data_IF_713432817905
#
_entry.id   IF_713432817905
#
_cell.length_a   1.000
_cell.length_b   1.000
_cell.length_c   1.000
_cell.angle_alpha   90.00
_cell.angle_beta   90.00
_cell.angle_gamma   90.00
#
_symmetry.space_group_name_H-M   'P 1'
#
loop_
_entity.id
_entity.type
_entity.pdbx_description
1 polymer ?
#
# COMPACT_ATOMS: atom_id res chain seq x y z
N UNK A 1 1.90 6.40 -11.50
CA UNK A 1 0.89 5.88 -10.06
C UNK A 1 0.52 6.25 -8.83
N UNK A 2 -0.28 7.00 -9.43
CA UNK A 2 -0.65 8.61 -8.21
C UNK A 2 -1.23 7.87 -6.92
N UNK A 3 -1.04 8.29 -5.71
CA UNK A 3 -1.10 7.86 -4.31
C UNK A 3 -2.81 8.03 -4.35
N UNK A 4 -3.19 7.09 -3.48
CA UNK A 4 -4.70 7.42 -3.23
C UNK A 4 -5.58 8.07 -2.15
N UNK A 5 -6.29 8.86 -1.68
CA UNK A 5 -6.55 9.01 -0.76
C UNK A 5 -8.54 9.11 -0.73
N UNK A 6 -8.82 8.75 0.13
CA UNK A 6 -10.19 8.07 0.42
C UNK A 6 -11.27 9.26 1.78
N UNK A 7 -12.18 10.28 1.11
CA UNK A 7 -12.08 11.25 1.93
C UNK A 7 -13.78 10.59 2.72
N UNK A 8 -13.90 10.62 3.84
CA UNK A 8 -15.14 10.14 4.23
C UNK A 8 -15.61 11.55 5.29
N UNK A 9 -16.96 11.32 4.94
CA UNK A 9 -17.86 11.80 5.90
C UNK A 9 -17.60 13.67 6.22
N UNK A 10 -17.05 14.16 5.12
CA UNK A 10 -16.41 15.63 5.01
C UNK A 10 -17.83 16.64 4.64
N UNK A 11 -18.08 17.40 5.10
CA UNK A 11 -19.19 18.44 4.32
C UNK A 11 -18.45 19.27 3.50
N UNK A 12 -19.35 20.34 2.61
CA UNK A 12 -19.14 20.87 1.45
C UNK A 12 -17.85 21.80 1.43
N UNK A 13 -18.02 22.56 2.79
CA UNK A 13 -16.96 23.50 3.38
C UNK A 13 -15.44 22.96 3.54
N UNK A 14 -15.39 21.78 3.84
CA UNK A 14 -14.63 21.26 4.30
C UNK A 14 -14.07 20.31 3.10
N UNK A 15 -14.57 19.72 2.31
CA UNK A 15 -14.15 18.63 1.08
C UNK A 15 -13.52 19.87 0.11
N UNK A 16 -14.52 20.49 -0.39
CA UNK A 16 -13.43 21.63 -0.88
C UNK A 16 -11.98 21.90 -1.52
N UNK A 17 -11.29 22.31 -0.21
CA UNK A 17 -10.14 22.85 -0.01
C UNK A 17 -9.23 21.71 0.40
N UNK A 18 -9.76 20.57 0.47
CA UNK A 18 -8.94 19.42 1.09
C UNK A 18 -8.70 18.51 -0.42
N UNK A 19 -9.57 18.72 -1.35
CA UNK A 19 -9.82 18.39 -2.40
C UNK A 19 -8.96 18.96 -3.84
N UNK A 20 -8.74 20.15 -3.55
CA UNK A 20 -8.15 21.36 -4.48
C UNK A 20 -6.82 20.90 -4.33
N UNK A 21 -6.34 20.99 -2.94
CA UNK A 21 -4.45 20.90 -2.68
C UNK A 21 -4.10 19.41 -2.46
N UNK A 22 -4.90 17.68 -2.60
CA UNK A 22 -4.42 17.17 -3.17
C UNK A 22 -4.70 16.76 -4.57
N UNK A 23 -5.61 17.63 -5.59
CA UNK A 23 -5.41 17.63 -6.48
C UNK A 23 -4.54 18.30 -7.24
N UNK A 24 -3.47 19.69 -6.68
CA UNK A 24 -2.16 20.01 -7.01
C UNK A 24 -0.97 19.30 -6.27
N UNK A 25 -1.06 18.32 -5.28
CA UNK A 25 -0.33 17.32 -5.18
C UNK A 25 -0.35 16.25 -5.86
N UNK A 26 -1.00 16.07 -7.15
CA UNK A 26 -1.09 14.46 -7.69
C UNK A 26 -2.11 13.35 -7.01
N UNK A 27 -2.42 13.73 -5.89
CA UNK A 27 -3.02 12.47 -5.13
C UNK A 27 -4.40 12.54 -5.56
N UNK A 28 -4.72 11.07 -6.15
CA UNK A 28 -6.21 10.61 -6.40
C UNK A 28 -7.12 10.52 -5.33
N UNK A 29 -8.13 11.53 -5.36
CA UNK A 29 -9.10 11.66 -3.83
C UNK A 29 -10.23 10.84 -4.53
N UNK A 30 -11.17 9.98 -3.47
CA UNK A 30 -12.49 9.67 -3.77
C UNK A 30 -13.50 9.97 -2.81
N UNK A 31 -14.32 10.51 -2.47
CA UNK A 31 -15.45 11.10 -1.87
C UNK A 31 -16.86 9.81 -0.96
N UNK A 32 -16.40 9.06 -0.08
CA UNK A 32 -17.89 8.90 0.54
C UNK A 32 -18.36 9.12 1.99
N UNK A 33 -19.60 8.94 1.94
CA UNK A 33 -20.28 9.14 3.21
C UNK A 33 -20.23 8.14 4.10
N UNK A 34 -20.56 8.20 5.58
CA UNK A 34 -20.22 7.24 6.62
C UNK A 34 -21.00 5.96 6.06
N UNK A 35 -22.69 6.14 5.77
CA UNK A 35 -22.87 5.03 5.09
C UNK A 35 -22.43 4.85 4.07
N UNK A 36 -21.82 4.45 3.06
CA UNK A 36 -20.98 3.93 1.96
C UNK A 36 -19.64 3.87 2.11
N UNK A 37 -18.93 4.38 3.33
CA UNK A 37 -17.38 4.32 3.25
C UNK A 37 -17.09 2.62 4.06
N UNK A 38 -17.96 1.78 4.22
CA UNK A 38 -17.41 0.55 4.80
C UNK A 38 -17.21 -0.31 3.55
N UNK A 39 -18.16 -0.42 3.21
CA UNK A 39 -17.70 -1.18 1.29
C UNK A 39 -16.50 -0.68 0.86
N UNK A 40 -16.38 0.77 0.65
CA UNK A 40 -14.72 1.51 0.49
C UNK A 40 -13.78 0.90 1.12
N UNK A 41 -13.53 0.57 2.18
CA UNK A 41 -12.67 0.70 3.39
C UNK A 41 -12.45 -0.97 3.54
N UNK A 42 -13.01 -1.87 3.19
CA UNK A 42 -12.96 -2.75 3.17
C UNK A 42 -12.44 -3.52 1.67
N UNK A 43 -12.96 -3.32 0.71
CA UNK A 43 -12.53 -3.62 -0.49
C UNK A 43 -11.54 -2.74 -1.68
N UNK A 44 -11.37 -1.39 -0.83
CA UNK A 44 -10.49 -0.45 -1.48
C UNK A 44 -9.37 -0.63 -0.52
N UNK A 45 -7.91 -0.05 -1.49
CA UNK A 45 -6.82 0.13 -0.49
C UNK A 45 -6.18 1.62 -0.74
N UNK A 46 -5.93 2.48 0.36
CA UNK A 46 -5.54 3.40 0.13
C UNK A 46 -4.89 4.16 1.28
N UNK A 47 -3.55 4.98 0.77
CA UNK A 47 -2.31 4.99 1.37
C UNK A 47 -2.63 6.07 2.38
N UNK A 48 -3.68 6.91 1.97
CA UNK A 48 -4.27 8.02 3.36
C UNK A 48 -5.69 8.03 3.10
N UNK A 49 -6.16 8.49 4.29
CA UNK A 49 -7.58 8.78 4.37
C UNK A 49 -8.26 9.32 5.27
N UNK A 50 -8.83 10.96 5.19
CA UNK A 50 -9.07 11.88 5.65
C UNK A 50 -10.90 11.51 6.19
N UNK A 51 -11.01 11.44 7.62
CA UNK A 51 -11.84 11.11 8.11
C UNK A 51 -12.56 12.43 8.97
N UNK A 52 -13.95 13.01 8.43
CA UNK A 52 -14.56 14.24 9.35
C UNK A 52 -15.00 12.82 10.91
N UNK A 53 -14.24 13.90 12.02
CA UNK A 53 -15.01 12.72 13.44
C UNK A 53 -15.44 13.78 14.27
N UNK A 54 -16.49 13.97 14.36
CA UNK A 54 -17.82 14.68 15.31
C UNK A 54 -18.16 13.93 16.94
N UNK A 55 -17.15 12.81 16.85
CA UNK A 55 -17.04 12.03 18.05
C UNK A 55 -18.60 11.18 18.14
N UNK A 56 -19.30 10.86 17.03
CA UNK A 56 -20.01 9.96 17.20
C UNK A 56 -19.93 8.51 16.73
N UNK A 57 -20.58 7.51 17.48
CA UNK A 57 -20.47 6.24 17.25
C UNK A 57 -20.12 5.58 15.88
N UNK A 58 -20.72 6.39 15.21
CA UNK A 58 -20.50 5.68 13.76
C UNK A 58 -18.80 6.38 13.27
N UNK A 59 -18.22 7.57 13.79
CA UNK A 59 -17.05 7.82 13.71
C UNK A 59 -15.88 6.77 14.13
N UNK A 60 -16.19 6.44 15.53
CA UNK A 60 -15.54 6.21 16.52
C UNK A 60 -15.79 4.34 15.51
N UNK A 61 -16.70 3.56 15.38
CA UNK A 61 -16.70 2.77 14.55
C UNK A 61 -16.16 2.96 12.85
N UNK A 62 -15.74 3.46 12.27
CA UNK A 62 -15.19 3.80 11.43
C UNK A 62 -13.81 3.57 11.64
N UNK A 63 -12.90 4.54 12.70
CA UNK A 63 -11.54 4.35 13.17
C UNK A 63 -11.48 2.87 13.12
N UNK A 64 -12.40 2.11 14.07
CA UNK A 64 -11.95 0.79 14.47
C UNK A 64 -11.89 -0.19 13.32
N UNK A 65 -12.69 0.50 12.63
CA UNK A 65 -12.51 -0.54 10.69
C UNK A 65 -11.85 -0.71 10.01
N UNK A 66 -11.06 0.94 9.64
CA UNK A 66 -9.59 1.22 9.57
C UNK A 66 -8.54 0.14 9.97
N UNK A 67 -8.95 0.64 11.21
CA UNK A 67 -7.26 0.40 12.08
C UNK A 67 -7.29 -1.36 12.27
N UNK A 68 -8.56 -2.12 12.43
CA UNK A 68 -8.92 -3.50 12.38
C UNK A 68 -8.76 -4.39 10.98
N UNK A 69 -9.13 -3.54 9.87
CA UNK A 69 -8.97 -3.95 8.42
C UNK A 69 -7.82 -4.57 8.12
N UNK A 70 -7.65 -5.64 7.20
CA UNK A 70 -6.53 -5.97 6.31
C UNK A 70 -5.95 -4.98 5.64
N UNK A 71 -6.75 -4.66 4.80
CA UNK A 71 -6.48 -3.17 3.14
C UNK A 71 -5.79 -2.05 3.58
N UNK A 72 -6.55 -1.43 4.71
CA UNK A 72 -6.39 0.08 5.04
C UNK A 72 -5.51 0.32 6.79
N UNK A 73 -5.04 -0.47 7.61
CA UNK A 73 -4.76 -0.47 8.96
C UNK A 73 -3.70 0.22 9.14
N UNK A 74 -3.02 0.75 7.93
CA UNK A 74 -1.65 0.76 7.89
C UNK A 74 -1.82 2.11 6.67
N UNK A 75 -2.88 2.53 6.51
CA UNK A 75 -3.10 4.15 5.62
C UNK A 75 -2.47 4.99 7.03
N UNK A 76 -2.19 5.98 6.08
CA UNK A 76 -2.11 7.06 7.04
C UNK A 76 -3.62 8.02 7.32
N UNK A 77 -3.78 8.02 8.51
CA UNK A 77 -5.40 8.51 9.02
C UNK A 77 -5.10 10.14 9.52
N UNK A 78 -5.99 10.98 8.87
CA UNK A 78 -6.32 12.11 9.07
C UNK A 78 -7.32 12.41 9.36
N UNK A 79 -7.64 13.18 10.80
CA UNK A 79 -8.51 13.54 11.49
C UNK A 79 -8.58 14.46 11.12
N UNK A 80 -9.90 14.98 10.95
CA UNK A 80 -10.59 16.38 10.82
C UNK A 80 -11.47 16.67 11.52
N UNK A 81 -11.64 17.11 12.90
CA UNK A 81 -12.52 17.49 14.25
C UNK A 81 -12.81 18.93 14.41
N UNK A 82 -13.89 18.81 14.90
CA UNK A 82 -13.94 20.56 15.42
C UNK A 82 -13.73 20.63 16.99
N UNK A 83 -13.05 21.78 17.52
CA UNK A 83 -12.40 21.98 18.82
C UNK A 83 -13.34 21.22 19.88
N UNK A 84 -14.59 21.15 20.03
CA UNK A 84 -15.44 20.31 21.03
C UNK A 84 -15.13 19.07 20.96
N UNK A 85 -14.86 18.01 19.96
CA UNK A 85 -14.83 16.82 19.90
C UNK A 85 -12.96 16.81 19.55
N UNK A 86 -12.50 17.69 19.65
CA UNK A 86 -10.67 17.18 19.74
C UNK A 86 -10.35 16.24 20.97
N UNK A 87 -10.77 16.35 21.49
CA UNK A 87 -10.43 15.64 23.36
C UNK A 87 -10.55 14.03 23.05
N UNK A 88 -11.64 13.53 22.24
CA UNK A 88 -12.18 12.62 22.12
C UNK A 88 -11.02 11.87 20.59
N UNK A 89 -11.19 12.81 20.10
CA UNK A 89 -10.64 12.75 18.34
C UNK A 89 -8.74 11.97 19.10
N UNK A 90 -8.64 12.70 19.83
CA UNK A 90 -7.21 12.45 20.51
C UNK A 90 -6.96 10.37 20.75
N UNK A 91 -8.28 10.35 21.08
CA UNK A 91 -8.10 8.81 21.83
C UNK A 91 -8.46 7.57 20.64
N UNK A 92 -8.78 8.14 19.42
CA UNK A 92 -8.76 7.61 17.95
C UNK A 92 -7.19 7.55 17.34
N UNK A 93 -6.49 6.18 16.75
CA UNK A 93 -5.04 6.19 16.87
C UNK A 93 -5.15 7.16 15.08
N UNK A 94 -5.23 8.01 14.84
CA UNK A 94 -4.64 8.64 14.21
C UNK A 94 -3.52 9.63 14.06
N UNK A 95 -3.24 9.36 12.64
CA UNK A 95 -1.36 10.32 12.50
C UNK A 95 -1.00 11.56 12.78
N UNK A 96 -2.47 11.94 11.50
CA UNK A 96 -2.75 13.64 11.76
C UNK A 96 -3.82 13.97 12.52
N UNK A 97 -4.01 15.41 12.76
CA UNK A 97 -5.26 16.00 13.02
C UNK A 97 -5.09 17.70 12.38
N UNK A 98 -6.42 17.85 12.28
CA UNK A 98 -6.63 18.80 11.20
C UNK A 98 -8.26 19.88 12.28
N UNK A 99 -7.85 20.79 12.50
CA UNK A 99 -9.07 21.67 12.87
C UNK A 99 -9.71 22.76 11.98
N UNK A 100 -10.36 22.85 11.98
CA UNK A 100 -11.73 23.95 11.32
C UNK A 100 -10.82 25.38 11.57
N UNK A 101 -11.13 26.42 10.54
CA UNK A 101 -11.55 26.15 9.61
C UNK A 101 -10.04 25.26 8.33
N UNK A 102 -10.76 25.10 7.79
CA UNK A 102 -9.53 23.88 6.90
C UNK A 102 -9.54 24.73 5.24
N UNK A 103 -7.94 24.87 5.35
CA UNK A 103 -7.45 26.08 4.03
C UNK A 103 -7.03 24.96 3.53
N UNK A 104 -6.67 25.35 1.78
CA UNK A 104 -5.88 24.78 0.94
C UNK A 104 -4.38 24.26 1.53
N UNK A 105 -3.74 25.66 2.01
CA UNK A 105 -2.43 25.56 2.46
C UNK A 105 -1.76 24.84 3.67
N UNK A 106 -3.52 24.15 4.67
CA UNK A 106 -2.97 23.58 5.86
C UNK A 106 -3.50 22.27 5.90
N UNK A 107 -3.78 21.77 4.18
CA UNK A 107 -3.99 20.82 3.78
C UNK A 107 -2.83 20.39 3.40
N UNK A 108 -2.07 21.24 2.84
CA UNK A 108 -1.23 20.78 1.98
C UNK A 108 0.50 20.73 2.99
N UNK A 109 0.49 21.59 3.98
CA UNK A 109 1.60 21.52 4.57
C UNK A 109 1.42 20.27 5.78
N UNK A 110 -0.38 19.99 5.98
CA UNK A 110 0.19 18.69 6.77
C UNK A 110 0.68 17.43 5.83
N UNK A 111 -0.37 17.81 4.57
CA UNK A 111 -0.04 16.24 3.45
C UNK A 111 1.75 16.52 3.65
N UNK A 112 2.32 17.44 2.98
CA UNK A 112 3.95 17.25 3.19
C UNK A 112 4.24 16.63 4.22
N UNK A 113 4.23 17.27 5.44
CA UNK A 113 4.63 16.96 6.69
C UNK A 113 4.31 14.60 6.48
N UNK A 114 3.18 14.40 5.95
CA UNK A 114 2.72 13.07 6.08
C UNK A 114 3.47 12.34 4.81
N UNK A 115 4.34 13.14 4.19
CA UNK A 115 4.68 12.22 2.98
C UNK A 115 5.70 11.17 3.41
N UNK A 116 6.47 11.36 3.90
CA UNK A 116 7.34 9.95 4.35
C UNK A 116 6.29 8.81 4.59
N UNK A 117 5.47 8.86 5.57
CA UNK A 117 4.35 7.39 6.41
C UNK A 117 3.76 7.22 4.49
N UNK A 118 3.23 8.44 3.63
CA UNK A 118 2.06 7.74 2.49
C UNK A 118 3.48 6.74 1.75
N UNK A 119 4.42 7.70 1.52
CA UNK A 119 5.34 6.54 0.42
C UNK A 119 5.49 5.07 1.19
N UNK A 120 5.99 5.06 2.94
CA UNK A 120 5.99 3.65 3.44
C UNK A 120 4.55 2.90 3.47
N UNK A 121 3.25 4.31 3.93
CA UNK A 121 1.82 2.77 2.65
C UNK A 121 1.84 2.52 1.68
N UNK A 122 2.63 3.01 1.27
CA UNK A 122 2.47 2.90 -0.60
C UNK A 122 3.65 1.91 -0.73
N UNK A 123 4.68 1.75 -0.39
CA UNK A 123 6.07 0.63 -0.63
C UNK A 123 4.80 -0.69 -0.08
N UNK A 124 4.84 -0.73 1.13
CA UNK A 124 4.42 -1.89 1.62
C UNK A 124 3.33 -2.94 1.05
N UNK A 125 2.78 -1.98 -0.06
CA UNK A 125 1.86 -2.98 -0.64
C UNK A 125 2.84 -2.83 -2.06
N UNK A 126 3.38 -2.23 -2.12
CA UNK A 126 3.74 -2.81 -4.15
C UNK A 126 3.98 -3.43 -4.17
N UNK A 127 3.74 -4.46 -5.39
CA UNK A 127 4.43 -5.18 -6.00
C UNK A 127 5.01 -5.06 -7.24
N UNK A 128 6.25 -5.25 -6.68
CA UNK A 128 7.17 -5.55 -8.46
C UNK A 128 7.01 -6.68 -9.13
N UNK A 129 6.50 -6.46 -10.41
CA UNK A 129 6.87 -7.61 -11.23
C UNK A 129 8.23 -7.68 -11.66
N UNK A 130 7.94 -9.20 -11.19
CA UNK A 130 9.79 -9.95 -11.05
C UNK A 130 10.06 -10.92 -11.79
N UNK A 131 10.69 -11.57 -12.91
CA UNK A 131 11.78 -12.15 -13.20
C UNK A 131 12.51 -12.81 -13.06
N UNK A 132 12.49 -13.48 -11.98
CA UNK A 132 13.73 -14.46 -11.40
C UNK A 132 12.76 -15.84 -10.55
N UNK A 133 14.12 -16.50 -9.87
CA UNK A 133 13.86 -18.14 -9.42
C UNK A 133 13.93 -17.87 -8.08
N UNK A 134 13.13 -18.91 -7.67
CA UNK A 134 13.03 -19.09 -5.82
C UNK A 134 13.56 -20.74 -5.53
N UNK A 135 13.91 -21.06 -4.42
CA UNK A 135 13.96 -22.59 -4.40
C UNK A 135 12.96 -22.40 -3.02
N UNK A 136 12.10 -23.48 -3.28
CA UNK A 136 11.58 -23.42 -1.99
C UNK A 136 12.08 -24.71 -1.34
N UNK A 137 11.67 -24.82 0.05
CA UNK A 137 12.00 -25.70 0.87
C UNK A 137 10.61 -25.56 1.48
N UNK A 138 10.29 -27.26 1.45
CA UNK A 138 8.62 -27.67 1.87
C UNK A 138 8.96 -28.60 2.96
N UNK A 139 9.38 -29.10 3.80
CA UNK A 139 10.08 -29.81 4.59
C UNK A 139 10.67 -30.32 4.41
N UNK A 140 10.60 -31.98 3.71
CA UNK A 140 11.16 -32.74 3.50
C UNK A 140 12.08 -32.51 2.32
N UNK A 141 10.86 -32.33 1.32
CA UNK A 141 11.55 -31.76 -0.01
C UNK A 141 12.34 -30.34 -0.12
N UNK A 142 13.15 -30.23 -0.81
CA UNK A 142 14.21 -29.38 -1.12
C UNK A 142 14.33 -29.10 -2.50
N UNK A 143 14.55 -27.48 -2.33
CA UNK A 143 15.10 -26.94 -3.28
C UNK A 143 14.43 -27.12 -4.91
N UNK A 144 13.01 -27.52 -4.73
CA UNK A 144 11.87 -27.01 -5.29
C UNK A 144 11.60 -25.63 -6.33
N UNK A 145 12.08 -25.65 -7.34
CA UNK A 145 12.10 -24.42 -8.22
C UNK A 145 10.64 -23.94 -8.29
N UNK A 146 10.41 -22.52 -8.63
CA UNK A 146 9.76 -21.82 -8.78
C UNK A 146 9.99 -20.00 -9.32
N UNK A 147 9.08 -20.02 -10.02
CA UNK A 147 9.36 -18.37 -10.80
C UNK A 147 8.78 -17.67 -9.71
N UNK A 148 9.31 -16.44 -9.47
CA UNK A 148 8.42 -15.36 -8.52
C UNK A 148 7.86 -13.99 -9.61
N UNK A 149 6.72 -14.22 -10.08
CA UNK A 149 6.17 -13.52 -10.57
C UNK A 149 5.92 -11.71 -10.10
N UNK A 150 5.71 -11.58 -9.04
CA UNK A 150 5.92 -10.53 -8.28
C UNK A 150 6.52 -10.51 -6.88
N UNK A 151 6.97 -9.69 -6.68
CA UNK A 151 7.88 -9.22 -5.12
C UNK A 151 7.29 -8.27 -4.62
N UNK A 152 7.22 -8.48 -3.07
CA UNK A 152 6.86 -6.69 -1.93
C UNK A 152 7.65 -6.65 -0.63
N UNK A 153 7.37 -6.06 0.47
CA UNK A 153 7.85 -6.10 1.30
C UNK A 153 7.78 -7.25 2.57
N UNK A 154 6.41 -7.87 2.08
CA UNK A 154 5.58 -8.94 2.69
C UNK A 154 5.05 -10.21 2.48
N UNK A 155 6.18 -10.13 1.11
CA UNK A 155 5.78 -11.58 0.69
C UNK A 155 5.94 -11.23 -1.11
N UNK A 156 5.39 -12.93 -1.66
CA UNK A 156 5.81 -12.95 -3.37
C UNK A 156 4.23 -13.73 -3.86
N UNK A 157 4.15 -13.50 -5.21
CA UNK A 157 3.40 -14.36 -5.91
C UNK A 157 4.48 -15.53 -6.36
N UNK A 158 4.30 -16.60 -6.69
CA UNK A 158 5.17 -17.71 -7.72
C UNK A 158 4.42 -18.45 -8.45
N UNK A 159 4.83 -18.84 -9.74
CA UNK A 159 4.25 -19.98 -10.02
C UNK A 159 5.55 -21.16 -10.24
N UNK A 160 4.53 -22.21 -9.59
CA UNK A 160 5.76 -23.74 -9.86
C UNK A 160 5.04 -24.80 -10.37
N UNK A 161 5.52 -25.99 -10.43
CA UNK A 161 4.92 -27.04 -11.26
C UNK A 161 4.59 -28.17 -10.09
N UNK A 162 5.04 -27.72 -8.46
CA UNK A 162 4.56 -28.44 -7.60
C UNK A 162 3.55 -28.10 -6.23
N UNK A 163 2.39 -28.81 -6.11
CA UNK A 163 0.88 -28.72 -5.36
C UNK A 163 1.84 -28.18 -4.02
N UNK A 164 1.62 -26.73 -3.97
CA UNK A 164 1.50 -26.49 -2.92
C UNK A 164 -0.09 -26.59 -1.70
N UNK A 165 -0.15 -26.18 -0.48
CA UNK A 165 -1.66 -26.20 0.35
C UNK A 165 -1.01 -24.61 0.72
N UNK A 166 -2.78 -24.44 0.82
CA UNK A 166 -2.78 -23.34 1.77
C UNK A 166 -2.30 -23.42 3.01
N UNK A 167 -2.05 -22.58 3.90
CA UNK A 167 -1.48 -22.39 4.87
C UNK A 167 -0.19 -23.54 5.52
N UNK A 168 0.42 -23.96 4.37
CA UNK A 168 1.72 -24.75 4.65
C UNK A 168 2.88 -23.34 4.33
N UNK A 169 3.85 -23.82 5.64
CA UNK A 169 4.55 -23.54 5.94
C UNK A 169 5.94 -23.61 4.70
N UNK A 170 7.01 -22.77 4.70
CA UNK A 170 7.84 -23.44 3.85
C UNK A 170 8.93 -22.50 4.09
N UNK A 171 10.48 -22.18 3.64
CA UNK A 171 11.14 -21.66 3.63
C UNK A 171 11.71 -21.11 2.37
N UNK A 172 11.94 -19.99 1.93
CA UNK A 172 11.97 -19.46 0.32
C UNK A 172 13.67 -18.82 0.15
N UNK A 173 13.99 -19.41 -0.70
CA UNK A 173 15.42 -18.65 -0.96
C UNK A 173 15.24 -18.31 -2.68
N UNK A 174 15.67 -16.97 -2.85
CA UNK A 174 16.07 -16.13 -3.80
C UNK A 174 16.56 -15.33 -3.60
N UNK A 175 17.50 -14.66 -5.52
CA UNK A 175 18.50 -13.69 -5.27
C UNK A 175 17.42 -12.31 -5.53
N UNK A 176 17.64 -11.18 -4.82
CA UNK A 176 16.87 -10.16 -4.49
C UNK A 176 17.43 -9.44 -6.13
N UNK A 177 16.24 -8.97 -6.98
CA UNK A 177 16.62 -8.67 -8.54
C UNK A 177 17.39 -7.25 -8.24
N UNK A 178 18.42 -7.44 -9.30
CA UNK A 178 19.16 -6.34 -9.38
C UNK A 178 20.34 -5.76 -8.27
N UNK A 179 20.40 -7.39 -7.16
CA UNK A 179 21.40 -6.85 -6.57
C UNK A 179 22.40 -8.13 -6.23
N UNK A 180 23.35 -7.95 -5.10
CA UNK A 180 24.26 -8.98 -4.57
C UNK A 180 23.10 -10.02 -3.88
N UNK A 181 22.19 -9.60 -3.24
CA UNK A 181 21.89 -10.22 -1.99
C UNK A 181 20.85 -11.66 -1.98
N UNK A 182 21.20 -12.53 -1.22
CA UNK A 182 20.36 -13.77 -1.38
C UNK A 182 19.77 -13.76 -0.31
N UNK A 183 18.36 -13.82 -0.03
CA UNK A 183 17.25 -13.89 0.88
C UNK A 183 17.03 -15.63 1.20
N UNK A 184 16.77 -16.09 2.37
CA UNK A 184 16.18 -17.28 2.90
C UNK A 184 15.60 -16.57 4.02
N UNK A 185 13.68 -16.47 3.64
CA UNK A 185 12.89 -16.40 4.41
C UNK A 185 11.99 -17.70 4.67
N UNK A 186 11.29 -17.46 5.69
CA UNK A 186 10.45 -18.26 5.98
C UNK A 186 8.80 -18.11 5.28
N UNK A 187 8.22 -18.37 5.08
CA UNK A 187 6.69 -18.07 4.09
C UNK A 187 5.59 -19.01 4.60
N UNK A 188 4.58 -18.12 4.54
CA UNK A 188 2.90 -19.13 4.61
C UNK A 188 2.40 -18.85 3.32
N UNK A 189 2.11 -20.04 2.91
CA UNK A 189 0.91 -20.49 1.44
C UNK A 189 -0.65 -19.61 2.14
N UNK A 190 -0.65 -18.62 1.13
CA UNK A 190 -1.72 -17.72 1.46
C UNK A 190 -2.87 -17.98 0.57
N UNK A 191 -2.84 -18.28 -0.56
CA UNK A 191 -3.73 -18.76 -1.49
C UNK A 191 -2.82 -19.50 -2.61
N UNK A 192 -3.92 -20.50 -3.50
CA UNK A 192 -2.67 -20.80 -4.49
C UNK A 192 -4.25 -21.38 -5.90
N UNK A 193 -3.38 -21.76 -6.68
CA UNK A 193 -4.38 -21.36 -7.71
C UNK A 193 -4.25 -22.96 -8.40
N UNK A 194 -5.31 -23.41 -9.46
CA UNK A 194 -5.23 -24.75 -10.40
C UNK A 194 -3.74 -24.77 -11.42
N UNK A 195 -3.37 -23.74 -12.15
CA UNK A 195 -2.86 -22.85 -12.71
C UNK A 195 -1.32 -23.21 -12.18
N UNK A 196 -1.24 -23.43 -10.81
CA UNK A 196 0.43 -23.59 -10.01
C UNK A 196 1.20 -22.37 -9.46
N UNK A 197 -0.38 -21.32 -9.79
CA UNK A 197 0.21 -19.92 -9.17
C UNK A 197 -0.14 -19.85 -7.60
N UNK A 198 0.76 -19.39 -6.73
CA UNK A 198 0.80 -19.33 -5.08
C UNK A 198 1.18 -18.10 -4.53
N UNK A 199 0.55 -17.20 -3.74
CA UNK A 199 0.75 -16.29 -3.37
C UNK A 199 1.35 -16.53 -1.71
N UNK A 200 2.35 -16.41 -1.41
CA UNK A 200 3.48 -16.72 0.26
C UNK A 200 3.45 -15.32 0.63
N UNK A 201 3.21 -15.42 1.70
CA UNK A 201 3.16 -14.22 3.26
C UNK A 201 4.42 -14.63 3.11
N UNK A 202 5.54 -13.73 3.74
CA UNK A 202 6.73 -13.71 4.67
C UNK A 202 6.16 -13.96 5.80
N UNK A 203 6.76 -14.97 6.93
CA UNK A 203 6.63 -14.53 8.10
C UNK A 203 7.97 -14.43 8.77
N UNK A 204 8.42 -13.98 10.16
CA UNK A 204 8.77 -12.85 11.29
C UNK A 204 10.14 -12.65 10.44
N UNK A 205 10.14 -11.64 9.62
CA UNK A 205 11.05 -10.82 8.59
C UNK A 205 12.37 -10.35 9.81
N UNK A 206 13.21 -10.86 9.88
CA UNK A 206 14.94 -10.03 10.72
C UNK A 206 14.46 -8.47 9.96
N UNK A 207 14.92 -7.55 11.31
CA UNK A 207 14.72 -6.26 10.58
C UNK A 207 15.98 -5.95 9.82
N UNK A 208 17.40 -6.50 9.70
CA UNK A 208 17.90 -6.08 8.68
C UNK A 208 17.57 -6.79 7.29
N UNK A 209 17.02 -7.84 6.93
CA UNK A 209 16.19 -8.29 5.91
C UNK A 209 14.77 -7.18 5.35
N UNK A 210 14.20 -7.08 6.46
CA UNK A 210 12.82 -5.75 6.37
C UNK A 210 13.58 -4.90 5.54
N UNK A 211 14.61 -4.17 6.21
CA UNK A 211 14.94 -3.00 5.78
C UNK A 211 15.72 -3.06 4.45
N UNK A 212 16.19 -4.15 3.69
CA UNK A 212 16.55 -4.52 2.03
C UNK A 212 15.68 -4.75 1.50
N UNK A 213 14.46 -5.52 1.37
CA UNK A 213 13.54 -5.40 0.86
C UNK A 213 12.54 -4.43 0.80
N UNK A 214 12.53 -3.38 1.36
CA UNK A 214 11.86 -1.86 2.31
C UNK A 214 12.45 -0.89 1.06
N UNK A 215 14.04 -1.24 1.18
CA UNK A 215 14.92 0.08 0.58
C UNK A 215 15.01 -0.69 -0.81
N UNK A 216 15.00 -1.55 -1.10
CA UNK A 216 14.47 -2.45 -2.54
C UNK A 216 13.02 -1.94 -3.18
N UNK A 217 12.49 -2.44 -2.69
CA UNK A 217 10.50 -1.79 -3.40
C UNK A 217 10.78 0.11 -3.52
N UNK A 218 11.65 0.62 -2.59
CA UNK A 218 11.49 2.33 -2.39
C UNK A 218 12.09 2.51 -3.76
N UNK A 219 13.39 1.79 -3.72
CA UNK A 219 14.34 2.29 -5.15
C UNK A 219 13.31 2.09 -6.59
N UNK A 220 12.61 1.33 -6.68
CA UNK A 220 12.01 1.00 -7.80
C UNK A 220 10.61 1.38 -8.49
N UNK A 221 10.09 2.27 -6.76
CA UNK A 221 8.90 3.16 -6.80
C UNK A 221 9.47 4.54 -7.33
N UNK A 222 10.65 5.06 -7.15
CA UNK A 222 11.21 6.17 -7.49
C UNK A 222 11.23 5.97 -9.26
N UNK A 223 12.42 4.78 -9.67
CA UNK A 223 12.76 4.79 -10.82
C UNK A 223 11.28 4.76 -11.63
N UNK A 224 10.09 3.66 -11.06
CA UNK A 224 8.95 3.98 -12.43
C UNK A 224 8.45 5.18 -12.16
N UNK A 225 8.38 6.27 -11.04
CA UNK A 225 8.33 7.53 -11.45
C UNK A 225 8.67 8.34 -12.19
N UNK A 226 10.43 8.29 -12.47
CA UNK A 226 11.26 8.51 -12.91
C UNK A 226 11.10 8.70 -14.57
N UNK A 227 10.74 7.29 -14.86
CA UNK A 227 10.02 6.45 -16.23
C UNK A 227 8.84 7.24 -16.77
N UNK A 228 8.14 7.33 -15.91
CA UNK A 228 6.50 8.05 -16.13
C UNK A 228 6.91 9.50 -16.57
N UNK A 229 7.17 10.39 -15.78
CA UNK A 229 7.71 11.72 -15.97
C UNK A 229 8.39 11.90 -17.02
N UNK A 230 9.34 10.98 -17.70
CA UNK A 230 9.91 11.15 -19.03
C UNK A 230 9.12 10.97 -20.16
N UNK A 231 8.21 9.54 -19.50
CA UNK A 231 7.08 9.62 -20.88
C UNK A 231 6.24 10.69 -21.13
N UNK A 232 5.90 11.44 -20.46
CA UNK A 232 5.11 12.64 -19.84
C UNK A 232 5.42 13.37 -21.21
N UNK A 233 7.16 14.16 -20.85
CA UNK A 233 7.97 14.77 -21.09
C UNK A 233 8.12 14.99 -22.62
N UNK A 234 7.93 13.05 -23.14
CA UNK A 234 8.97 13.51 -24.46
C UNK A 234 7.85 12.62 -25.69
N UNK A 235 6.42 13.08 -25.13
CA UNK A 235 5.56 13.20 -26.26
C UNK A 235 5.32 11.99 -27.24
N UNK A 236 6.58 10.76 -27.19
CA UNK A 236 6.66 9.67 -28.23
C UNK A 236 6.40 8.83 -28.10
N UNK A 237 5.34 8.34 -28.74
CA UNK A 237 4.46 6.90 -28.65
C UNK A 237 6.02 6.36 -29.77
N UNK A 238 6.62 5.54 -29.34
CA UNK A 238 7.59 4.17 -30.08
C UNK A 238 6.78 3.48 -30.76
N UNK A 239 6.02 3.86 -31.84
CA UNK A 239 5.66 2.84 -32.63
C UNK A 239 6.74 2.20 -33.02
N UNK A 240 6.20 0.00 -32.48
CA UNK A 240 7.28 -0.65 -32.65
C UNK A 240 7.23 -1.02 -34.14
N UNK A 241 7.65 -0.80 -35.02
CA UNK A 241 7.53 -1.05 -36.21
C UNK A 241 7.48 -2.03 -36.64
N UNK A 242 6.54 -2.92 -36.92
CA UNK A 242 6.28 -3.76 -37.64
C UNK A 242 7.12 -4.93 -38.68
N UNK A 243 8.35 -5.09 -38.65
CA UNK A 243 9.52 -5.46 -39.94
C UNK A 243 8.52 -6.82 -40.01
N UNK A 244 8.33 -6.89 -41.12
CA UNK A 244 8.17 -7.62 -42.42
C UNK A 244 8.71 -9.15 -42.69
#
# INVERSE_FOLDING_TARGET
MQLRCLLVGLDELNIRPVRTALHEMDIRCEFVTYRSAPDRVQKGRHEAIVLFYDGSPCAEDMVQMIRSGVSNRDAVLFVLSTPTSMQTAFRVRANFYMTPPITEASVVTTFKAAYGLLVRSRSRWHRENVDATAYLNLGLIKNVPAHIVNLSQGGMSITTPHLLRQQQMLLVRFGLPGTSELLCLSGIVIWTRPDGSAGIRFAEIPVPTQKVLRDWVEERLQLAKVYASFREKTGTAFQLGSAR
#
